data_IF_546476926941
#
_entry.id   IF_546476926941
#
_cell.length_a   1.000
_cell.length_b   1.000
_cell.length_c   1.000
_cell.angle_alpha   90.00
_cell.angle_beta   90.00
_cell.angle_gamma   90.00
#
_symmetry.space_group_name_H-M   'P 1'
#
loop_
_entity.id
_entity.type
_entity.pdbx_description
1 polymer ?
#
# COMPACT_ATOMS: atom_id res chain seq x y z
N UNK A 1 30.52 -72.35 -11.32
CA UNK A 1 29.52 -72.35 -10.47
C UNK A 1 29.85 -72.55 -9.02
N UNK A 2 29.35 -71.49 -7.83
CA UNK A 2 29.11 -70.49 -7.89
C UNK A 2 29.97 -68.98 -7.35
N UNK A 3 29.63 -68.25 -7.14
CA UNK A 3 29.53 -66.84 -6.48
C UNK A 3 31.06 -66.06 -6.24
N UNK A 4 31.75 -65.23 -6.80
CA UNK A 4 32.32 -64.17 -6.42
C UNK A 4 31.55 -62.92 -6.01
N UNK A 5 31.44 -62.61 -4.73
CA UNK A 5 30.72 -61.24 -4.63
C UNK A 5 31.54 -60.06 -4.98
N UNK A 6 31.10 -58.73 -5.92
CA UNK A 6 31.69 -57.96 -6.02
C UNK A 6 31.52 -56.46 -4.79
N UNK A 7 32.40 -56.43 -4.45
CA UNK A 7 32.94 -55.51 -3.53
C UNK A 7 32.53 -53.96 -3.38
N UNK A 8 32.32 -53.26 -2.45
CA UNK A 8 31.94 -52.23 -1.82
C UNK A 8 32.36 -50.84 -3.11
N UNK A 9 31.53 -50.28 -3.65
CA UNK A 9 31.78 -49.01 -4.37
C UNK A 9 31.96 -48.35 -3.52
N UNK A 10 33.57 -47.42 -3.14
CA UNK A 10 33.39 -46.12 -2.44
C UNK A 10 34.25 -45.36 -3.00
N UNK A 11 33.97 -44.75 -4.12
CA UNK A 11 34.32 -43.36 -4.84
C UNK A 11 33.06 -42.05 -4.97
N UNK A 12 33.38 -41.34 -4.54
CA UNK A 12 32.71 -40.19 -4.90
C UNK A 12 32.68 -39.16 -3.68
N UNK A 13 33.47 -38.40 -3.46
CA UNK A 13 33.71 -37.16 -2.74
C UNK A 13 32.63 -36.14 -2.89
N UNK A 14 31.55 -35.38 -2.28
CA UNK A 14 31.05 -34.85 -3.16
C UNK A 14 31.28 -33.38 -3.31
N UNK A 15 31.45 -33.34 -4.56
CA UNK A 15 31.58 -31.58 -5.10
C UNK A 15 30.60 -30.65 -4.82
N UNK A 16 31.05 -29.69 -3.66
CA UNK A 16 30.53 -28.69 -3.17
C UNK A 16 30.15 -28.32 -4.30
N UNK A 17 28.93 -27.63 -4.43
CA UNK A 17 28.20 -26.38 -5.37
C UNK A 17 27.38 -25.93 -4.22
N UNK A 18 27.87 -24.72 -4.44
CA UNK A 18 27.90 -23.30 -3.47
C UNK A 18 26.06 -22.95 -3.44
N UNK A 19 25.73 -23.21 -2.14
CA UNK A 19 24.44 -22.39 -1.41
C UNK A 19 24.80 -20.88 -1.43
N UNK A 20 24.92 -20.26 -2.70
CA UNK A 20 24.70 -19.23 -2.44
C UNK A 20 23.45 -18.37 -1.87
N UNK A 21 23.31 -18.31 -1.02
CA UNK A 21 22.21 -18.16 0.14
C UNK A 21 22.30 -16.74 -0.38
N UNK A 22 21.49 -15.81 -1.08
CA UNK A 22 21.10 -14.31 -0.82
C UNK A 22 20.28 -14.33 0.29
N UNK A 23 21.33 -13.91 1.19
CA UNK A 23 20.40 -13.09 2.21
C UNK A 23 20.57 -11.59 1.81
N UNK A 24 18.86 -11.50 0.94
CA UNK A 24 18.05 -10.03 0.37
C UNK A 24 17.47 -9.88 1.73
N UNK A 25 18.05 -9.20 2.67
CA UNK A 25 17.10 -8.60 3.91
C UNK A 25 16.62 -7.38 3.17
N UNK A 26 15.56 -7.58 2.34
CA UNK A 26 14.84 -6.51 1.61
C UNK A 26 13.78 -7.29 0.43
N UNK A 27 13.76 -8.24 0.06
CA UNK A 27 13.11 -8.73 -1.26
C UNK A 27 11.49 -8.95 -0.31
N UNK A 28 10.73 -7.74 -0.69
CA UNK A 28 9.42 -8.08 -0.98
C UNK A 28 9.22 -7.71 -2.04
N UNK A 29 7.98 -8.72 -2.21
CA UNK A 29 7.68 -9.28 -3.83
C UNK A 29 7.28 -8.34 -4.90
N UNK A 30 7.40 -6.98 -4.01
CA UNK A 30 7.52 -5.49 -4.73
C UNK A 30 8.18 -5.96 -5.58
N UNK A 31 9.84 -5.84 -4.85
CA UNK A 31 10.94 -5.58 -5.55
C UNK A 31 10.69 -6.28 -6.74
N UNK A 32 10.55 -7.57 -6.76
CA UNK A 32 10.85 -8.24 -7.84
C UNK A 32 10.16 -8.08 -8.96
N UNK A 33 8.93 -7.58 -8.78
CA UNK A 33 7.91 -7.58 -10.22
C UNK A 33 8.62 -6.46 -10.83
N UNK A 34 9.12 -5.34 -9.68
CA UNK A 34 9.17 -4.10 -10.76
C UNK A 34 10.89 -4.14 -11.93
N UNK A 35 11.74 -5.04 -11.83
CA UNK A 35 12.83 -5.97 -12.70
C UNK A 35 11.79 -6.37 -13.83
N UNK A 36 11.04 -7.37 -13.46
CA UNK A 36 10.25 -8.17 -14.85
C UNK A 36 9.13 -7.19 -15.38
N UNK A 37 9.10 -6.24 -14.78
CA UNK A 37 7.54 -5.28 -15.30
C UNK A 37 8.29 -4.77 -16.14
N UNK A 38 9.56 -4.42 -16.35
CA UNK A 38 10.79 -3.59 -17.66
C UNK A 38 11.39 -1.99 -16.52
N UNK A 39 11.35 -2.28 -15.46
CA UNK A 39 11.86 -1.54 -14.51
C UNK A 39 10.84 -0.41 -14.17
N UNK A 40 11.46 0.40 -12.97
CA UNK A 40 10.66 1.38 -12.26
C UNK A 40 9.85 2.20 -12.81
N UNK A 41 9.71 1.94 -14.13
CA UNK A 41 8.52 2.92 -15.17
C UNK A 41 7.79 1.37 -15.50
N UNK A 42 7.45 0.40 -15.07
CA UNK A 42 7.07 -0.41 -15.77
C UNK A 42 5.24 0.31 -15.37
N UNK A 43 4.64 0.05 -14.48
CA UNK A 43 3.80 1.14 -13.67
C UNK A 43 3.20 1.96 -14.80
N UNK A 44 3.85 3.21 -14.97
CA UNK A 44 3.40 4.08 -15.79
C UNK A 44 3.10 3.77 -16.98
N UNK A 45 4.14 2.78 -17.84
CA UNK A 45 4.00 2.49 -18.92
C UNK A 45 2.83 2.07 -19.15
N UNK A 46 2.29 0.51 -18.35
CA UNK A 46 1.26 -0.07 -18.29
C UNK A 46 -0.14 0.62 -18.43
N UNK A 47 -0.13 1.88 -17.51
CA UNK A 47 -1.25 2.80 -17.36
C UNK A 47 -1.41 3.47 -18.69
N UNK A 48 -0.47 4.03 -19.13
CA UNK A 48 -0.11 5.03 -20.16
C UNK A 48 -0.96 4.10 -21.43
N UNK A 49 -0.49 3.09 -21.56
CA UNK A 49 -0.69 2.27 -23.03
C UNK A 49 -2.19 1.57 -22.71
N UNK A 50 -2.41 0.66 -21.59
CA UNK A 50 -3.97 0.32 -20.99
C UNK A 50 -4.80 0.83 -20.91
N UNK A 51 -4.40 2.60 -19.75
CA UNK A 51 -5.54 3.06 -19.28
C UNK A 51 -6.14 4.39 -20.32
N UNK A 52 -5.15 5.21 -20.26
CA UNK A 52 -5.46 6.54 -21.13
C UNK A 52 -5.02 6.84 -22.49
N UNK A 53 -4.61 5.48 -23.18
CA UNK A 53 -4.06 5.49 -24.63
C UNK A 53 -5.39 5.40 -25.32
N UNK A 54 -6.08 5.71 -26.66
CA UNK A 54 -6.82 5.87 -27.43
C UNK A 54 -7.31 4.80 -27.88
N UNK A 55 -7.35 3.51 -27.10
CA UNK A 55 -7.95 2.60 -27.34
C UNK A 55 -9.45 2.26 -27.44
N UNK A 56 -10.33 2.04 -27.90
CA UNK A 56 -11.71 1.90 -28.15
C UNK A 56 -12.36 1.28 -26.71
N UNK A 57 -11.59 0.46 -26.23
CA UNK A 57 -11.87 0.18 -24.55
C UNK A 57 -10.66 0.05 -23.53
N UNK A 58 -11.10 0.15 -22.63
CA UNK A 58 -9.88 0.00 -21.04
C UNK A 58 -9.44 -1.27 -20.86
N UNK A 59 -8.37 -1.52 -21.11
CA UNK A 59 -7.58 -3.25 -20.46
C UNK A 59 -8.80 -3.29 -19.04
N UNK A 60 -8.72 -4.94 -18.80
CA UNK A 60 -10.06 -4.99 -17.56
C UNK A 60 -8.69 -4.29 -15.96
N UNK A 61 -7.42 -4.72 -16.40
CA UNK A 61 -7.03 -3.96 -14.91
C UNK A 61 -7.32 -2.47 -14.77
N UNK A 62 -7.83 -1.83 -15.53
CA UNK A 62 -8.32 -0.48 -15.27
C UNK A 62 -9.86 -0.30 -15.35
N UNK A 63 -9.79 -0.45 -13.76
CA UNK A 63 -10.92 -0.89 -13.60
C UNK A 63 -11.90 0.57 -12.93
N UNK A 64 -11.25 1.65 -12.95
CA UNK A 64 -11.84 3.29 -13.09
C UNK A 64 -11.41 4.18 -14.10
N UNK A 65 -11.25 4.45 -14.82
CA UNK A 65 -10.76 5.73 -15.71
C UNK A 65 -11.60 6.99 -15.41
N UNK A 66 -10.81 8.27 -14.76
CA UNK A 66 -11.39 9.12 -14.74
C UNK A 66 -11.08 10.10 -15.16
N UNK A 67 -10.94 10.65 -16.83
CA UNK A 67 -10.37 11.54 -17.42
C UNK A 67 -10.63 12.93 -17.02
N UNK A 68 -12.01 13.39 -16.58
CA UNK A 68 -11.84 14.53 -15.65
C UNK A 68 -11.30 14.87 -14.28
N UNK A 69 -11.13 13.67 -13.91
CA UNK A 69 -10.49 14.04 -12.89
C UNK A 69 -8.65 13.70 -12.55
N UNK A 70 -8.35 13.20 -13.82
CA UNK A 70 -6.76 12.39 -14.24
C UNK A 70 -6.83 11.27 -13.01
N UNK A 71 -7.33 10.67 -12.98
CA UNK A 71 -7.48 9.58 -11.82
C UNK A 71 -7.56 7.92 -12.52
N UNK A 72 -6.82 7.69 -12.20
CA UNK A 72 -7.27 5.61 -12.73
C UNK A 72 -7.05 5.19 -11.32
N UNK A 73 -8.24 4.10 -11.30
CA UNK A 73 -7.99 2.51 -10.29
C UNK A 73 -7.68 2.02 -11.59
N UNK A 74 -6.86 0.87 -11.05
CA UNK A 74 -5.62 0.11 -11.61
C UNK A 74 -5.85 -1.09 -10.32
N UNK A 75 -6.13 -2.64 -11.18
CA UNK A 75 -6.58 -3.55 -10.59
C UNK A 75 -4.50 -3.88 -9.97
N UNK A 76 -4.12 -4.24 -9.10
CA UNK A 76 -3.07 -4.77 -8.87
C UNK A 76 -2.59 -6.15 -9.41
N UNK A 77 -1.66 -6.64 -9.95
CA UNK A 77 -1.54 -7.70 -10.20
C UNK A 77 -1.24 -8.90 -9.53
N UNK A 78 -0.78 -8.56 -7.96
CA UNK A 78 -0.90 -8.92 -7.00
C UNK A 78 -1.72 -8.88 -5.90
N UNK A 79 -2.46 -9.95 -5.45
CA UNK A 79 -3.90 -9.50 -4.17
C UNK A 79 -5.72 -9.65 -5.18
N UNK A 80 -6.19 -10.14 -4.57
CA UNK A 80 -7.33 -10.49 -5.08
C UNK A 80 -8.49 -9.14 -4.60
N UNK A 81 -7.51 -8.73 -4.00
CA UNK A 81 -8.31 -7.21 -3.50
C UNK A 81 -7.96 -5.39 -3.77
N UNK A 82 -6.46 -6.06 -4.17
CA UNK A 82 -5.48 -5.13 -4.40
C UNK A 82 -5.71 -4.40 -5.38
N UNK A 83 -5.96 -2.74 -5.32
CA UNK A 83 -6.42 -1.91 -5.91
C UNK A 83 -5.25 -0.55 -6.20
N UNK A 84 -4.83 0.30 -7.30
CA UNK A 84 -3.63 1.27 -6.99
C UNK A 84 -4.98 2.31 -7.76
N UNK A 85 -4.65 3.34 -6.93
CA UNK A 85 -5.20 4.90 -7.33
C UNK A 85 -3.77 5.25 -7.96
N UNK A 86 -3.45 6.16 -9.30
CA UNK A 86 -2.66 6.58 -10.00
C UNK A 86 -3.45 7.81 -10.58
N UNK A 87 -1.96 8.87 -10.42
CA UNK A 87 -2.86 10.25 -11.22
C UNK A 87 -2.10 9.46 -12.89
N UNK A 88 -3.33 10.12 -14.00
CA UNK A 88 -2.88 10.48 -15.09
C UNK A 88 -1.86 11.44 -15.65
N UNK A 89 -0.85 12.77 -14.75
CA UNK A 89 0.06 12.89 -14.72
C UNK A 89 1.21 12.50 -14.26
N UNK A 90 2.14 12.48 -14.79
CA UNK A 90 3.37 12.15 -14.26
C UNK A 90 3.73 12.90 -13.22
N UNK A 91 3.89 11.92 -11.81
CA UNK A 91 4.51 12.48 -10.52
C UNK A 91 5.26 11.00 -10.21
N UNK A 92 5.97 11.09 -9.60
CA UNK A 92 7.30 9.47 -9.26
C UNK A 92 6.77 9.07 -8.50
N UNK A 93 6.38 9.63 -7.09
CA UNK A 93 6.14 9.58 -6.09
C UNK A 93 5.59 10.49 -4.78
N UNK A 94 5.60 10.04 -3.67
CA UNK A 94 5.25 10.90 -2.46
C UNK A 94 6.69 11.73 -2.25
N UNK A 95 7.98 11.61 -2.84
CA UNK A 95 9.31 12.26 -2.68
C UNK A 95 9.30 13.34 -3.86
N UNK A 96 8.13 13.36 -5.23
CA UNK A 96 7.98 14.45 -5.95
C UNK A 96 7.10 15.54 -5.19
N UNK A 97 7.59 17.36 -5.65
CA UNK A 97 7.02 17.95 -5.10
C UNK A 97 5.52 18.19 -5.86
N UNK A 98 5.15 17.76 -6.94
CA UNK A 98 3.65 17.52 -7.42
C UNK A 98 3.09 16.86 -6.68
N UNK A 99 3.51 15.88 -5.90
CA UNK A 99 2.00 14.87 -5.02
C UNK A 99 1.92 15.91 -3.72
N UNK A 100 2.42 17.37 -3.83
CA UNK A 100 2.62 18.34 -2.34
C UNK A 100 2.07 19.67 -2.89
N UNK A 101 1.32 19.82 -4.10
CA UNK A 101 1.02 20.86 -4.68
C UNK A 101 -0.59 21.56 -4.66
N UNK A 102 -1.10 20.71 -4.12
CA UNK A 102 -2.05 20.56 -4.11
C UNK A 102 -2.85 20.68 -5.84
N UNK A 103 -2.52 20.66 -6.71
CA UNK A 103 -3.02 20.85 -7.74
C UNK A 103 -4.03 19.38 -8.15
N UNK A 104 -4.54 19.22 -8.73
CA UNK A 104 -5.77 18.16 -9.63
C UNK A 104 -6.67 17.66 -8.48
N UNK A 105 -7.09 16.80 -8.92
CA UNK A 105 -8.20 16.29 -7.71
C UNK A 105 -7.75 15.12 -6.82
N UNK A 106 -8.01 15.13 -5.72
CA UNK A 106 -7.39 14.39 -4.49
C UNK A 106 -7.66 13.16 -4.58
N UNK A 107 -6.32 12.21 -5.12
CA UNK A 107 -6.65 10.59 -5.53
C UNK A 107 -6.94 9.63 -4.36
N UNK A 108 -7.04 10.13 -3.18
CA UNK A 108 -6.77 9.79 -1.44
C UNK A 108 -8.55 9.42 -1.59
N UNK A 109 -9.47 10.83 -1.75
CA UNK A 109 -10.98 10.82 -2.23
C UNK A 109 -11.27 10.27 -3.02
N UNK A 110 -10.49 9.94 -4.46
CA UNK A 110 -10.73 9.02 -5.06
C UNK A 110 -11.04 7.83 -4.81
N UNK A 111 -9.64 7.42 -4.28
CA UNK A 111 -10.32 5.99 -3.89
C UNK A 111 -10.55 5.51 -2.43
N UNK A 112 -10.58 6.56 -1.79
CA UNK A 112 -11.37 5.71 -1.20
C UNK A 112 -13.69 5.74 -0.91
N UNK A 113 -14.04 6.95 -2.42
CA UNK A 113 -15.24 6.52 -2.68
C UNK A 113 -14.67 5.68 -3.76
N UNK A 114 -13.93 4.81 -4.43
CA UNK A 114 -14.08 3.39 -4.91
C UNK A 114 -14.10 1.75 -3.93
N UNK A 115 -13.75 2.03 -2.40
CA UNK A 115 -13.36 1.36 -1.74
C UNK A 115 -14.27 0.19 -1.69
N UNK A 116 -15.48 0.02 -2.35
CA UNK A 116 -16.26 -1.28 -2.47
C UNK A 116 -15.96 -2.18 -2.99
N UNK A 117 -14.98 -2.08 -4.25
CA UNK A 117 -14.34 -2.76 -5.06
C UNK A 117 -13.62 -3.74 -4.03
N UNK A 118 -13.32 -3.47 -3.22
CA UNK A 118 -11.99 -4.83 -3.02
C UNK A 118 -13.12 -5.77 -2.25
N UNK A 119 -14.38 -5.17 -1.75
CA UNK A 119 -15.46 -6.17 -1.16
C UNK A 119 -15.96 -7.18 -2.45
N UNK A 120 -16.33 -6.24 -4.08
CA UNK A 120 -16.78 -6.65 -4.93
C UNK A 120 -15.84 -7.79 -5.46
N UNK A 121 -14.56 -7.79 -5.40
CA UNK A 121 -13.44 -8.33 -5.86
C UNK A 121 -13.49 -9.60 -4.68
N UNK A 122 -13.42 -9.79 -3.52
CA UNK A 122 -13.68 -10.48 -2.77
C UNK A 122 -15.00 -11.41 -2.66
N UNK A 123 -16.12 -11.00 -3.66
CA UNK A 123 -17.63 -11.68 -3.34
C UNK A 123 -18.52 -11.21 -1.90
N UNK A 124 -18.06 -10.82 -0.63
CA UNK A 124 -18.49 -10.51 0.10
C UNK A 124 -18.55 -8.96 0.34
N UNK A 125 -19.52 -8.73 1.37
CA UNK A 125 -19.42 -6.97 2.19
C UNK A 125 -18.18 -6.72 2.72
N UNK A 126 -17.00 -5.74 2.67
CA UNK A 126 -16.38 -5.19 3.85
C UNK A 126 -16.72 -4.12 4.04
N UNK A 127 -16.50 -4.44 5.32
CA UNK A 127 -16.84 -3.20 6.30
C UNK A 127 -15.92 -1.81 5.94
N UNK A 128 -16.30 -0.75 6.26
CA UNK A 128 -15.12 0.29 5.67
C UNK A 128 -14.18 0.79 6.90
N UNK A 129 -14.20 0.27 8.21
CA UNK A 129 -12.99 0.24 8.74
C UNK A 129 -12.48 -1.32 8.74
N UNK A 130 -12.48 -2.24 8.05
CA UNK A 130 -11.23 -3.32 7.47
C UNK A 130 -10.59 -2.80 6.18
N UNK A 131 -11.04 -1.64 6.02
CA UNK A 131 -10.66 -1.02 4.87
C UNK A 131 -9.20 0.33 5.14
N UNK A 132 -8.25 0.17 4.01
CA UNK A 132 -7.58 1.46 3.99
C UNK A 132 -6.56 2.03 2.35
N UNK A 133 -6.31 2.96 2.74
CA UNK A 133 -4.78 3.61 1.75
C UNK A 133 -3.81 4.01 2.25
N UNK A 134 -2.86 3.28 1.49
CA UNK A 134 -1.29 3.87 1.54
C UNK A 134 -0.53 3.95 0.53
N UNK A 135 0.10 5.16 0.86
CA UNK A 135 1.18 5.13 -0.30
C UNK A 135 2.40 4.96 0.76
N UNK A 136 3.83 4.78 -0.20
CA UNK A 136 4.94 4.19 0.42
C UNK A 136 5.91 4.91 0.03
N UNK A 137 7.07 4.98 0.96
CA UNK A 137 8.04 6.24 0.55
C UNK A 137 8.93 5.90 -0.73
N UNK A 138 10.38 6.30 -1.47
CA UNK A 138 10.81 6.17 -2.37
C UNK A 138 11.82 5.20 -2.14
N UNK A 139 12.18 5.14 -0.52
CA UNK A 139 13.17 4.19 -0.02
C UNK A 139 12.74 2.21 -0.13
N UNK A 140 11.11 2.55 -0.13
CA UNK A 140 10.21 1.57 0.23
C UNK A 140 10.08 0.68 -0.81
N UNK A 141 9.74 1.53 -2.27
CA UNK A 141 8.88 1.30 -3.27
C UNK A 141 9.78 0.56 -4.50
N UNK A 142 9.16 -0.23 -5.75
CA UNK A 142 9.82 -0.24 -6.65
C UNK A 142 9.04 -0.04 -8.14
N UNK A 143 8.10 1.44 -8.17
CA UNK A 143 7.96 1.64 -9.11
C UNK A 143 7.72 3.28 -8.99
N UNK A 144 7.71 4.27 -10.10
CA UNK A 144 8.43 5.30 -9.76
C UNK A 144 7.32 6.34 -10.81
N UNK A 145 6.22 6.12 -10.37
CA UNK A 145 5.21 6.53 -10.72
C UNK A 145 4.18 6.36 -9.32
N UNK A 146 3.63 7.54 -9.22
CA UNK A 146 2.84 7.77 -7.81
C UNK A 146 1.56 6.63 -7.98
N UNK A 147 1.39 6.29 -6.57
CA UNK A 147 0.37 4.99 -6.41
C UNK A 147 0.15 4.97 -5.05
N UNK A 148 -1.71 4.92 -4.74
CA UNK A 148 -2.01 4.78 -3.22
C UNK A 148 -2.45 3.49 -3.81
N UNK A 149 -2.53 2.55 -3.45
CA UNK A 149 -2.99 0.93 -2.77
C UNK A 149 -3.84 0.96 -1.84
N UNK A 150 -4.79 0.69 -2.46
CA UNK A 150 -6.29 0.44 -1.82
C UNK A 150 -6.65 -1.23 -1.44
N UNK A 151 -6.14 -1.55 -0.24
CA UNK A 151 -6.63 -3.25 0.22
C UNK A 151 -7.19 -3.04 1.43
N UNK A 152 -7.78 -4.10 1.86
CA UNK A 152 -8.50 -4.40 3.33
C UNK A 152 -6.92 -4.07 4.29
N UNK A 153 -7.38 -3.47 5.58
CA UNK A 153 -6.50 -3.05 6.82
C UNK A 153 -5.33 -4.18 7.57
N UNK A 154 -4.52 -4.13 7.40
CA UNK A 154 -3.82 -5.21 8.73
C UNK A 154 -4.61 -5.57 10.07
N UNK A 155 -4.23 -6.70 10.74
CA UNK A 155 -4.51 -6.69 11.88
C UNK A 155 -3.65 -5.92 13.12
N UNK A 156 -2.47 -5.86 12.71
CA UNK A 156 -1.89 -5.03 13.51
C UNK A 156 -2.47 -3.17 13.66
N UNK A 157 -2.41 -2.90 11.92
CA UNK A 157 -3.23 -1.26 11.90
C UNK A 157 -4.44 -1.04 12.72
N UNK A 158 -4.98 -2.21 12.53
CA UNK A 158 -6.76 -2.42 12.92
C UNK A 158 -6.32 -2.50 14.50
N UNK A 159 -5.60 -2.71 15.47
CA UNK A 159 -5.61 -2.84 17.10
C UNK A 159 -5.05 -1.60 16.89
N UNK A 160 -4.04 -0.72 16.47
CA UNK A 160 -3.18 0.91 16.48
C UNK A 160 -4.45 1.89 16.02
N UNK A 161 -5.34 1.33 15.24
CA UNK A 161 -6.57 2.86 15.45
C UNK A 161 -7.66 2.48 16.17
N UNK A 162 -7.20 1.67 16.25
CA UNK A 162 -8.78 1.26 17.98
C UNK A 162 -7.90 1.62 18.93
N UNK A 163 -6.68 1.50 19.44
CA UNK A 163 -6.33 2.28 20.32
C UNK A 163 -5.35 1.24 21.27
N UNK A 164 -4.64 0.25 20.57
CA UNK A 164 -3.72 -0.83 21.44
C UNK A 164 -2.35 0.20 21.62
N UNK A 165 -2.47 0.82 20.36
CA UNK A 165 -0.93 2.07 21.11
C UNK A 165 -1.05 2.99 21.91
N UNK A 166 -2.06 3.44 21.99
CA UNK A 166 -2.60 4.27 22.57
C UNK A 166 -3.90 5.70 22.35
N UNK A 167 -4.44 6.69 22.88
CA UNK A 167 -4.92 7.37 22.27
C UNK A 167 -4.68 8.53 20.64
N UNK A 168 -5.85 8.61 20.12
CA UNK A 168 -5.14 9.74 18.62
C UNK A 168 -6.26 10.43 18.88
N UNK A 169 -5.50 11.16 18.95
CA UNK A 169 -6.36 13.00 19.24
C UNK A 169 -6.62 13.50 18.08
N UNK A 170 -7.04 14.87 17.88
CA UNK A 170 -7.63 15.54 16.70
C UNK A 170 -5.88 16.22 16.48
N UNK A 171 -5.37 16.44 17.25
CA UNK A 171 -3.83 16.64 17.58
C UNK A 171 -3.00 15.38 16.66
N UNK A 172 -1.67 15.49 15.87
CA UNK A 172 -0.69 14.97 16.03
C UNK A 172 -0.18 14.26 17.50
N UNK A 173 -0.18 13.00 16.93
CA UNK A 173 0.42 11.74 18.45
C UNK A 173 1.25 11.07 17.55
N UNK A 174 2.43 10.88 18.30
CA UNK A 174 3.57 9.84 17.90
C UNK A 174 3.35 8.28 18.47
N UNK A 175 3.26 7.54 17.67
CA UNK A 175 3.09 6.11 18.11
C UNK A 175 3.64 5.33 17.67
N UNK A 176 3.59 3.93 17.94
CA UNK A 176 4.28 2.59 17.31
C UNK A 176 3.76 1.71 16.91
N UNK A 177 4.19 1.32 15.74
CA UNK A 177 3.23 0.48 14.57
C UNK A 177 4.13 -0.73 14.13
N UNK A 178 4.18 -1.96 14.94
CA UNK A 178 4.83 -2.87 15.12
C UNK A 178 6.26 -2.77 14.88
N UNK A 179 7.03 -1.77 16.09
CA UNK A 179 7.81 -1.46 16.32
C UNK A 179 8.18 0.13 15.37
N UNK A 180 7.67 0.51 14.57
CA UNK A 180 7.79 1.82 13.73
C UNK A 180 7.53 2.76 14.29
N UNK A 181 8.08 3.58 14.45
CA UNK A 181 8.18 5.41 14.69
C UNK A 181 6.91 5.91 13.73
N UNK A 182 5.44 6.08 14.08
CA UNK A 182 4.68 6.56 13.79
C UNK A 182 4.01 8.16 13.90
N UNK A 183 3.49 8.99 13.02
CA UNK A 183 2.33 10.22 13.54
C UNK A 183 1.19 9.40 13.46
N UNK A 184 0.04 9.69 14.69
CA UNK A 184 -1.25 9.52 13.87
C UNK A 184 -2.15 11.16 14.29
N UNK A 185 -3.08 11.17 13.37
CA UNK A 185 -3.71 12.23 13.94
C UNK A 185 -5.22 11.58 13.68
N UNK A 186 -6.53 11.92 14.55
CA UNK A 186 -7.88 11.69 14.02
C UNK A 186 -8.39 12.97 13.42
N UNK A 187 -9.40 12.33 11.94
CA UNK A 187 -10.31 13.88 11.43
C UNK A 187 -11.78 12.85 11.92
N UNK A 188 -12.36 13.68 12.51
CA UNK A 188 -13.49 13.57 12.95
C UNK A 188 -14.14 13.43 11.52
N UNK A 189 -15.22 12.55 11.04
CA UNK A 189 -16.32 12.28 10.13
C UNK A 189 -17.59 11.05 10.58
N UNK A 190 -18.31 11.59 10.82
CA UNK A 190 -19.85 11.06 10.93
C UNK A 190 -19.83 10.20 9.49
N UNK A 191 -19.44 10.20 8.47
CA UNK A 191 -19.66 9.23 7.42
C UNK A 191 -18.59 8.84 7.06
N UNK A 192 -18.45 7.50 6.40
CA UNK A 192 -16.97 7.22 5.89
C UNK A 192 -16.73 8.13 4.53
N UNK A 193 -16.98 9.17 4.28
CA UNK A 193 -16.65 9.94 3.24
C UNK A 193 -15.00 10.81 3.40
N UNK A 194 -14.10 10.73 2.51
CA UNK A 194 -12.74 10.87 2.73
C UNK A 194 -12.83 12.76 2.67
N UNK A 195 -13.03 13.38 2.91
CA UNK A 195 -13.19 14.99 2.43
C UNK A 195 -11.66 15.90 2.68
N UNK A 196 -11.03 15.53 3.25
CA UNK A 196 -9.64 16.02 3.55
C UNK A 196 -8.47 15.39 2.50
N UNK A 197 -7.57 15.99 2.15
CA UNK A 197 -6.53 15.54 1.22
C UNK A 197 -5.27 15.29 2.78
N UNK A 198 -4.56 13.67 2.58
CA UNK A 198 -4.01 13.46 3.35
C UNK A 198 -2.18 13.86 3.30
N UNK A 199 -2.20 14.33 1.86
CA UNK A 199 -0.77 15.15 1.44
C UNK A 199 -0.79 16.10 1.92
N UNK A 200 -1.89 17.18 1.72
CA UNK A 200 -2.10 18.30 2.48
C UNK A 200 -2.00 18.30 4.55
N UNK A 201 -2.98 17.48 4.86
CA UNK A 201 -2.67 17.02 6.23
C UNK A 201 -1.51 16.88 6.85
N UNK A 202 -0.76 15.79 6.08
CA UNK A 202 0.92 15.43 6.63
C UNK A 202 1.44 16.97 6.37
N UNK A 203 1.28 17.31 4.98
CA UNK A 203 2.69 18.70 4.93
C UNK A 203 2.34 19.49 6.00
N UNK A 204 0.76 19.87 6.04
CA UNK A 204 0.76 20.89 7.16
C UNK A 204 1.05 20.58 8.63
N UNK A 205 0.61 19.40 8.82
CA UNK A 205 1.71 18.90 10.18
C UNK A 205 2.76 18.79 10.08
N UNK A 206 4.23 18.90 8.93
CA UNK A 206 5.09 19.16 9.34
C UNK A 206 5.92 20.15 9.46
N UNK A 207 6.66 20.05 10.60
CA UNK A 207 8.03 21.32 10.80
C UNK A 207 8.26 21.65 9.52
N UNK A 208 8.35 23.00 9.18
CA UNK A 208 9.52 23.53 7.95
C UNK A 208 8.75 24.00 6.58
N UNK A 209 9.23 25.21 6.09
CA UNK A 209 8.57 25.64 5.15
C UNK A 209 9.18 24.68 3.62
N UNK A 210 9.16 23.53 4.15
CA UNK A 210 9.55 22.87 2.66
C UNK A 210 8.19 22.35 1.76
N UNK A 211 8.45 22.98 0.24
CA UNK A 211 7.28 22.58 -0.53
C UNK A 211 7.13 21.17 -0.46
N UNK A 212 7.96 20.07 -0.23
CA UNK A 212 7.09 18.72 -0.18
C UNK A 212 8.57 18.53 1.53
N UNK A 213 7.41 17.57 2.15
CA UNK A 213 8.06 16.92 3.47
C UNK A 213 9.11 15.69 3.19
N UNK A 214 10.23 15.56 3.58
CA UNK A 214 11.34 14.82 3.51
C UNK A 214 9.96 12.96 3.16
N UNK A 215 11.11 12.27 2.77
CA UNK A 215 10.71 10.71 1.99
C UNK A 215 9.96 10.34 3.27
N UNK A 216 8.26 9.52 3.10
CA UNK A 216 7.42 9.16 4.37
C UNK A 216 6.43 7.68 3.72
N UNK A 217 5.99 7.16 4.29
CA UNK A 217 4.95 6.14 3.75
C UNK A 217 3.83 7.08 4.13
N UNK A 218 2.41 7.21 3.71
CA UNK A 218 1.09 7.74 4.40
C UNK A 218 0.14 6.48 4.15
N UNK A 219 -0.60 6.36 5.69
CA UNK A 219 -2.08 5.47 5.42
C UNK A 219 -2.94 6.32 6.07
N UNK A 220 -4.05 5.75 5.54
CA UNK A 220 -5.37 6.15 5.85
C UNK A 220 -6.49 5.03 5.98
N UNK A 221 -7.08 5.15 7.17
CA UNK A 221 -8.63 4.08 7.70
C UNK A 221 -9.85 4.80 8.13
N UNK A 222 -10.37 4.52 7.63
CA UNK A 222 -12.17 4.72 8.66
C UNK A 222 -12.29 3.83 9.75
N UNK A 223 -12.85 4.64 10.73
CA UNK A 223 -13.18 4.21 12.29
C UNK A 223 -14.61 4.60 12.73
N UNK A 224 -15.15 3.53 12.77
CA UNK A 224 -16.78 4.07 13.50
C UNK A 224 -16.92 4.40 14.76
N UNK A 225 -15.99 4.45 15.75
CA UNK A 225 -15.85 4.76 17.05
C UNK A 225 -14.81 5.29 18.01
N UNK A 226 -14.62 6.29 17.91
CA UNK A 226 -13.14 6.45 18.59
C UNK A 226 -13.56 7.77 19.42
N UNK A 227 -13.40 7.50 21.07
CA UNK A 227 -13.42 8.86 21.74
C UNK A 227 -14.44 9.73 21.50
N UNK A 228 -15.55 8.88 21.25
CA UNK A 228 -16.91 9.83 20.99
C UNK A 228 -17.49 10.03 19.84
N UNK A 229 -16.62 9.68 18.69
CA UNK A 229 -17.19 9.63 17.15
C UNK A 229 -16.43 8.78 16.50
N UNK A 230 -16.92 9.12 15.29
CA UNK A 230 -16.33 8.42 13.68
C UNK A 230 -15.72 9.15 13.40
N UNK A 231 -14.30 8.72 12.38
CA UNK A 231 -13.65 9.68 11.63
C UNK A 231 -12.68 8.67 10.86
N UNK A 232 -11.71 9.86 10.41
CA UNK A 232 -10.81 8.75 9.72
C UNK A 232 -9.29 9.05 10.57
N UNK A 233 -8.55 7.74 10.78
CA UNK A 233 -7.26 8.15 11.10
C UNK A 233 -5.94 8.05 9.88
N UNK A 234 -5.35 8.78 9.89
CA UNK A 234 -4.09 8.93 8.62
C UNK A 234 -2.91 8.94 10.02
N UNK A 235 -2.33 7.96 9.48
CA UNK A 235 -1.07 7.71 9.97
C UNK A 235 0.21 7.99 9.09
N UNK A 236 0.94 8.56 9.28
CA UNK A 236 2.27 9.32 8.73
C UNK A 236 3.64 8.54 9.45
N UNK A 237 4.32 7.39 8.60
CA UNK A 237 5.27 7.13 8.49
C UNK A 237 6.59 7.88 7.78
N UNK A 238 7.59 8.87 8.51
CA UNK A 238 8.77 9.28 8.07
C UNK A 238 9.76 8.11 8.02
N UNK A 239 10.48 7.96 6.79
CA UNK A 239 11.50 7.33 7.00
C UNK A 239 12.98 8.00 7.34
N UNK A 240 12.94 6.67 8.43
CA UNK A 240 14.39 6.90 9.54
C UNK A 240 14.54 5.53 9.67
N UNK A 241 15.73 5.92 9.03
CA UNK A 241 16.68 3.88 9.41
C UNK A 241 17.02 3.90 10.89
N UNK A 242 17.90 4.72 11.43
CA UNK A 242 18.08 4.61 12.95
C UNK A 242 17.02 4.12 13.66
N UNK A 243 15.97 4.64 13.66
CA UNK A 243 14.82 3.62 14.64
C UNK A 243 13.90 3.13 13.55
N UNK A 244 14.47 2.17 12.70
CA UNK A 244 13.94 0.75 11.71
C UNK A 244 12.34 1.28 10.39
N UNK A 245 12.26 2.55 10.58
CA UNK A 245 11.07 3.52 9.36
C UNK A 245 11.76 3.23 8.04
N UNK A 246 11.21 3.08 7.27
CA UNK A 246 11.66 3.02 6.06
C UNK A 246 10.44 3.41 5.18
N UNK A 247 9.17 3.64 5.64
CA UNK A 247 8.31 4.89 4.78
C UNK A 247 7.15 3.18 3.98
N UNK A 248 7.53 2.05 4.40
CA UNK A 248 6.23 1.26 3.94
C UNK A 248 5.03 1.53 4.69
N UNK A 249 4.31 2.10 4.41
CA UNK A 249 3.15 2.53 4.81
C UNK A 249 2.00 1.49 4.39
N UNK A 250 2.10 0.31 2.72
CA UNK A 250 1.42 -0.51 2.68
C UNK A 250 1.66 -2.08 3.53
N UNK A 251 2.42 -2.19 3.87
CA UNK A 251 2.86 -2.97 5.67
C UNK A 251 1.35 -2.88 6.22
N UNK A 252 0.67 -1.19 6.55
CA UNK A 252 -0.47 -1.41 7.35
C UNK A 252 -1.78 -1.93 6.72
N UNK A 253 -1.53 -2.27 5.61
CA UNK A 253 -2.32 -2.60 4.88
C UNK A 253 -1.92 -4.30 4.50
N UNK A 254 -3.50 -5.81 4.01
CA UNK A 254 -3.29 -6.94 4.45
C UNK A 254 -4.15 -7.21 2.99
N UNK A 255 -2.64 -7.80 1.74
CA UNK A 255 -3.44 -8.78 0.47
C UNK A 255 -3.93 -9.94 0.84
N UNK A 256 -4.23 -10.48 1.60
CA UNK A 256 -5.09 -11.26 1.76
C UNK A 256 -6.30 -11.00 2.41
N UNK A 257 -6.49 -10.24 3.30
CA UNK A 257 -7.48 -9.35 3.58
C UNK A 257 -7.92 -10.41 4.69
N UNK A 258 -6.95 -11.44 5.49
CA UNK A 258 -7.41 -12.24 6.43
C UNK A 258 -8.54 -11.65 7.74
N UNK A 259 -8.91 -10.39 8.16
CA UNK A 259 -9.44 -9.99 8.86
C UNK A 259 -11.54 -10.10 7.92
N UNK A 260 -11.07 -10.20 6.98
CA UNK A 260 -12.14 -10.33 5.87
C UNK A 260 -12.45 -11.37 5.81
N UNK A 261 -12.02 -12.92 5.86
CA UNK A 261 -12.18 -14.03 5.83
C UNK A 261 -13.19 -14.81 6.48
N UNK A 262 -13.61 -14.50 7.87
CA UNK A 262 -14.52 -14.94 8.47
C UNK A 262 -15.93 -13.89 8.43
N UNK A 263 -15.70 -12.94 7.16
CA UNK A 263 -17.16 -12.31 6.97
C UNK A 263 -17.71 -13.59 6.13
N UNK A 264 -19.59 -13.42 6.72
CA UNK A 264 -20.32 -14.09 5.95
C UNK A 264 -19.98 -13.45 4.52
N UNK A 265 -20.54 -14.41 3.45
CA UNK A 265 -20.58 -13.61 2.08
C UNK A 265 -22.05 -13.16 2.59
N UNK A 266 -21.94 -11.82 1.37
CA UNK A 266 -23.31 -11.41 1.41
C UNK A 266 -24.49 -12.54 0.43
N UNK A 267 -25.34 -12.59 0.84
CA UNK A 267 -26.80 -12.70 0.13
C UNK A 267 -26.58 -12.47 -1.30
N UNK A 268 -26.75 -12.94 -2.35
CA UNK A 268 -26.73 -12.71 -3.23
C UNK A 268 -28.58 -11.71 -3.53
#
# INVERSE_FOLDING_TARGET
MPALTPARGWRGAPALLLAAILALAGCTAENVVGVLSGGRDGLWRNVQQRCLGNTAAAHPDCAQVDRSQGLVLYKDAIGKSHYLVIPARTVTGIDDAKAWDGAGANPWAFGWAARGIVGRSLGKAVPDDMLGLAINSRASRSQDQLHIHLDCISAAARAVVNGAAGPIGTGWTTLRLEDKPVRAIFVPASAPVLAVDPFRLVRDGTKGSAAAPPDRGIFVTYVQERQGGAGFVVIDQPVDTAAGSNGHASDFLDRRCRLAEGLSSAAG
#
